data_IF_221970065381
#
_entry.id   IF_221970065381
#
_cell.length_a   1.000
_cell.length_b   1.000
_cell.length_c   1.000
_cell.angle_alpha   90.00
_cell.angle_beta   90.00
_cell.angle_gamma   90.00
#
_symmetry.space_group_name_H-M   'P 1'
#
loop_
_entity.id
_entity.type
_entity.pdbx_description
1 polymer ?
#
# COMPACT_ATOMS: atom_id res chain seq x y z
N UNK A 1 2.52 -12.14 -1.73
CA UNK A 1 1.97 -13.31 -1.67
C UNK A 1 3.50 -14.25 -1.26
N UNK A 2 3.62 -15.35 0.00
CA UNK A 2 4.61 -15.60 0.16
C UNK A 2 5.59 -14.92 0.92
N UNK A 3 5.03 -13.61 1.68
CA UNK A 3 5.56 -12.80 2.66
C UNK A 3 5.56 -14.03 3.84
N UNK A 4 6.98 -13.81 4.77
CA UNK A 4 7.00 -14.48 5.53
C UNK A 4 6.40 -13.70 6.57
N UNK A 5 5.46 -14.34 8.03
CA UNK A 5 4.11 -13.54 8.59
C UNK A 5 4.97 -13.85 10.15
N UNK A 6 4.67 -12.74 10.85
CA UNK A 6 4.67 -13.55 12.55
C UNK A 6 3.21 -12.63 13.27
N UNK A 7 3.12 -13.88 14.11
CA UNK A 7 1.35 -13.68 14.49
C UNK A 7 2.05 -12.98 15.97
N UNK A 8 1.55 -11.47 16.15
CA UNK A 8 2.10 -10.63 17.23
C UNK A 8 0.63 -10.78 18.13
N UNK A 9 0.51 -11.47 19.50
CA UNK A 9 -0.56 -11.29 20.60
C UNK A 9 -0.41 -9.87 21.20
N UNK A 10 -1.63 -9.11 21.01
CA UNK A 10 -1.27 -7.68 21.78
C UNK A 10 -1.71 -8.26 23.10
N UNK A 11 -1.67 -7.16 23.80
CA UNK A 11 -2.46 -6.91 25.21
C UNK A 11 -2.33 -7.79 26.07
N UNK A 12 -1.22 -9.04 26.47
CA UNK A 12 -0.73 -9.76 27.34
C UNK A 12 -1.13 -9.31 28.72
N UNK A 13 -1.52 -8.27 29.19
CA UNK A 13 -1.45 -7.75 30.63
C UNK A 13 -2.98 -7.80 30.89
N UNK A 14 -3.90 -7.95 30.13
CA UNK A 14 -5.49 -8.14 29.93
C UNK A 14 -5.46 -9.43 29.91
N UNK A 15 -5.38 -9.96 28.94
CA UNK A 15 -5.80 -11.32 29.09
C UNK A 15 -5.50 -11.71 29.97
N UNK A 16 -4.12 -11.69 30.74
CA UNK A 16 -3.59 -12.75 32.13
C UNK A 16 -4.12 -11.86 33.45
N UNK A 17 -4.92 -10.96 32.89
CA UNK A 17 -5.56 -10.10 33.97
C UNK A 17 -7.64 -10.76 34.47
N UNK A 18 -7.75 -11.00 32.77
CA UNK A 18 -9.29 -11.12 33.04
C UNK A 18 -9.80 -12.18 32.43
N UNK A 19 -8.59 -13.11 31.94
CA UNK A 19 -9.14 -14.30 31.49
C UNK A 19 -8.64 -15.68 32.10
N UNK A 20 -8.97 -16.56 31.86
CA UNK A 20 -8.18 -18.15 32.54
C UNK A 20 -7.01 -17.94 32.37
N UNK A 21 -6.02 -18.44 33.05
CA UNK A 21 -4.21 -19.11 32.91
C UNK A 21 -4.13 -19.64 31.62
N UNK A 22 -4.78 -20.45 31.49
CA UNK A 22 -4.77 -21.49 30.10
C UNK A 22 -4.87 -20.66 29.12
N UNK A 23 -5.97 -19.39 28.99
CA UNK A 23 -6.68 -19.03 27.66
C UNK A 23 -5.62 -19.17 26.29
N UNK A 24 -4.60 -18.21 27.39
CA UNK A 24 -3.53 -17.53 26.40
C UNK A 24 -2.69 -18.80 25.71
N UNK A 25 -2.30 -19.90 26.28
CA UNK A 25 -1.71 -20.90 26.10
C UNK A 25 -2.18 -21.88 24.89
N UNK A 26 -3.59 -21.81 24.93
CA UNK A 26 -5.12 -22.52 23.83
C UNK A 26 -4.99 -21.98 23.06
N UNK A 27 -4.50 -20.39 22.87
CA UNK A 27 -4.91 -19.38 21.83
C UNK A 27 -3.36 -20.05 20.95
N UNK A 28 -1.94 -19.74 21.71
CA UNK A 28 -1.07 -20.22 21.16
C UNK A 28 -1.17 -21.28 20.65
N UNK A 29 -1.15 -22.58 21.22
CA UNK A 29 -1.89 -23.67 20.54
C UNK A 29 -2.28 -24.21 19.16
N UNK A 30 -3.83 -23.01 19.04
CA UNK A 30 -4.68 -23.35 18.08
C UNK A 30 -4.11 -22.37 16.89
N UNK A 31 -2.92 -21.10 17.06
CA UNK A 31 -2.56 -20.74 16.05
C UNK A 31 -1.17 -21.73 15.75
N UNK A 32 -0.78 -22.06 16.19
CA UNK A 32 0.44 -23.51 15.81
C UNK A 32 -0.08 -24.04 15.13
N UNK A 33 -1.06 -24.86 15.47
CA UNK A 33 -1.91 -25.79 14.68
C UNK A 33 -2.69 -25.57 13.65
N UNK A 34 -3.22 -24.49 13.62
CA UNK A 34 -3.81 -23.89 12.29
C UNK A 34 -2.63 -22.86 11.21
N UNK A 35 -1.50 -22.58 11.34
CA UNK A 35 -0.89 -21.85 10.87
C UNK A 35 1.01 -22.43 10.37
N UNK A 36 0.95 -22.75 11.30
CA UNK A 36 2.56 -23.22 11.71
C UNK A 36 3.08 -24.56 11.27
N UNK A 37 2.21 -25.70 11.65
CA UNK A 37 2.18 -26.92 11.23
C UNK A 37 1.22 -27.40 10.75
N UNK A 38 0.73 -26.76 9.43
CA UNK A 38 0.19 -27.28 8.58
C UNK A 38 1.33 -27.83 7.61
N UNK A 39 0.93 -28.95 6.96
CA UNK A 39 1.57 -29.44 6.01
C UNK A 39 0.88 -29.47 4.47
N UNK A 40 1.82 -28.93 4.03
CA UNK A 40 1.50 -28.00 2.50
C UNK A 40 0.34 -27.07 2.83
N UNK A 41 0.72 -25.83 3.62
CA UNK A 41 0.19 -24.81 4.28
C UNK A 41 -0.08 -23.75 2.75
N UNK A 42 1.09 -23.67 1.96
CA UNK A 42 1.02 -23.08 0.53
C UNK A 42 0.06 -23.32 -0.69
N UNK A 43 -0.14 -24.86 -0.21
CA UNK A 43 -1.06 -25.36 -1.46
C UNK A 43 -2.67 -24.96 -1.33
N UNK A 44 -3.32 -24.52 0.16
CA UNK A 44 -3.69 -24.31 1.23
C UNK A 44 -4.48 -22.96 1.05
N UNK A 45 -3.59 -22.00 0.64
CA UNK A 45 -3.56 -20.56 0.48
C UNK A 45 -3.33 -20.06 2.03
N UNK A 46 -2.51 -20.40 2.69
CA UNK A 46 -2.26 -20.34 3.96
C UNK A 46 -1.19 -19.26 3.84
N UNK A 47 -1.16 -18.29 4.69
CA UNK A 47 0.28 -17.71 4.83
C UNK A 47 1.14 -17.89 5.52
N UNK A 48 2.31 -17.85 5.05
CA UNK A 48 3.74 -18.37 6.03
C UNK A 48 4.13 -17.70 7.13
N UNK A 49 3.42 -18.36 7.69
CA UNK A 49 3.57 -17.67 9.41
C UNK A 49 4.57 -18.39 9.57
N UNK A 50 5.96 -17.86 10.59
CA UNK A 50 6.98 -18.69 10.76
C UNK A 50 7.35 -18.80 12.25
N UNK A 51 6.21 -17.47 13.46
CA UNK A 51 6.19 -18.19 14.58
C UNK A 51 5.42 -17.01 15.09
N UNK A 52 4.70 -17.19 16.59
CA UNK A 52 3.86 -16.34 17.14
C UNK A 52 4.49 -15.72 18.82
N UNK A 53 4.17 -14.74 19.16
CA UNK A 53 4.61 -14.20 19.92
C UNK A 53 3.74 -13.22 20.53
N UNK A 54 3.47 -13.28 21.93
CA UNK A 54 2.49 -12.48 23.02
C UNK A 54 3.63 -11.66 23.70
N UNK A 55 2.77 -10.25 23.46
CA UNK A 55 3.41 -9.37 23.80
C UNK A 55 2.26 -7.64 24.96
N UNK A 56 2.91 -7.08 25.95
CA UNK A 56 2.34 -6.46 26.35
C UNK A 56 3.41 -5.03 26.33
N UNK A 57 2.74 -3.95 25.83
CA UNK A 57 3.30 -2.53 26.03
C UNK A 57 3.36 -1.98 26.80
N UNK A 58 2.49 -2.54 28.03
CA UNK A 58 2.25 -1.52 29.42
C UNK A 58 3.44 -2.52 30.44
N UNK A 59 2.89 -3.58 30.41
CA UNK A 59 4.16 -4.55 30.95
C UNK A 59 5.61 -4.88 30.61
N UNK A 60 5.83 -4.08 29.33
CA UNK A 60 7.39 -4.33 28.39
C UNK A 60 7.40 -5.59 28.50
N UNK A 61 6.49 -6.40 28.55
CA UNK A 61 6.30 -8.24 28.44
C UNK A 61 6.62 -8.47 26.99
N UNK A 62 7.61 -9.61 27.05
CA UNK A 62 8.32 -9.96 25.76
C UNK A 62 8.72 -8.73 23.97
N UNK A 63 8.76 -7.64 24.81
CA UNK A 63 9.22 -7.04 23.80
C UNK A 63 10.24 -6.91 23.01
N UNK A 64 11.24 -6.84 24.15
CA UNK A 64 12.42 -7.51 23.18
C UNK A 64 13.03 -8.49 22.45
N UNK A 65 12.29 -9.55 23.15
CA UNK A 65 12.28 -10.64 22.32
C UNK A 65 11.49 -10.66 20.61
N UNK A 66 10.54 -9.84 20.57
CA UNK A 66 9.84 -9.77 19.28
C UNK A 66 10.63 -8.66 18.73
N UNK A 67 11.74 -7.80 19.28
CA UNK A 67 12.83 -6.93 18.73
C UNK A 67 13.53 -8.05 17.90
N UNK A 68 13.99 -8.75 18.32
CA UNK A 68 14.86 -10.27 18.31
C UNK A 68 14.72 -10.57 17.33
N UNK A 69 12.86 -11.52 17.18
CA UNK A 69 12.33 -12.34 16.37
C UNK A 69 12.59 -11.58 15.56
N UNK A 70 12.16 -10.23 15.09
CA UNK A 70 11.91 -9.64 13.97
C UNK A 70 13.50 -9.92 13.24
N UNK A 71 14.60 -9.53 13.91
CA UNK A 71 15.84 -9.18 13.29
C UNK A 71 16.34 -10.97 12.85
N UNK A 72 16.21 -11.21 13.70
CA UNK A 72 16.48 -13.36 13.11
C UNK A 72 15.86 -13.49 11.87
N UNK A 73 14.38 -13.33 11.97
CA UNK A 73 13.59 -13.56 11.23
C UNK A 73 13.85 -12.91 9.63
N UNK A 74 14.11 -11.61 9.52
CA UNK A 74 14.62 -10.69 8.34
C UNK A 74 16.04 -11.17 8.22
N UNK A 75 16.80 -10.99 9.03
CA UNK A 75 18.47 -12.06 8.45
C UNK A 75 18.25 -13.40 7.97
N UNK A 76 17.26 -14.13 8.23
CA UNK A 76 17.53 -15.54 7.73
C UNK A 76 16.35 -15.72 6.60
N UNK A 77 15.55 -14.76 5.81
CA UNK A 77 14.90 -14.54 5.03
C UNK A 77 15.83 -14.67 3.44
N UNK A 78 15.01 -15.96 2.45
CA UNK A 78 16.12 -16.10 1.17
C UNK A 78 14.99 -15.55 -0.06
N UNK A 79 15.18 -15.22 -0.95
CA UNK A 79 14.85 -14.92 -1.91
C UNK A 79 14.37 -15.90 -2.69
N UNK A 80 13.03 -16.33 -3.52
CA UNK A 80 12.72 -17.53 -3.59
C UNK A 80 13.49 -18.35 -4.77
N UNK A 81 14.19 -17.14 -5.84
CA UNK A 81 15.01 -17.86 -6.75
C UNK A 81 16.47 -17.66 -6.43
N UNK A 82 16.89 -17.52 -5.15
CA UNK A 82 18.34 -18.02 -4.83
C UNK A 82 18.69 -17.90 -3.53
N UNK A 83 19.59 -19.45 -3.04
CA UNK A 83 20.07 -20.10 -1.79
C UNK A 83 20.39 -18.53 -0.64
N UNK A 84 20.96 -17.25 -1.56
CA UNK A 84 21.41 -16.49 -0.73
C UNK A 84 19.59 -15.49 0.25
N UNK A 85 20.64 -14.88 1.39
CA UNK A 85 19.65 -14.35 2.32
C UNK A 85 19.63 -12.80 1.44
N UNK A 86 18.23 -12.78 1.69
CA UNK A 86 17.69 -11.48 0.92
C UNK A 86 18.64 -10.02 1.03
N UNK A 87 19.16 -9.95 2.29
CA UNK A 87 19.61 -8.82 2.77
C UNK A 87 21.61 -9.09 2.50
N UNK A 88 22.18 -10.33 2.03
CA UNK A 88 23.48 -10.22 1.76
C UNK A 88 23.53 -9.99 -0.04
N UNK A 89 22.02 -10.22 -1.04
CA UNK A 89 22.25 -9.88 -2.62
C UNK A 89 22.49 -8.38 -2.20
N UNK A 90 23.76 -8.33 -3.35
CA UNK A 90 24.14 -7.22 -3.76
C UNK A 90 23.74 -6.55 -5.34
N UNK A 91 23.25 -5.58 -4.82
CA UNK A 91 22.40 -4.71 -6.40
C UNK A 91 23.62 -3.55 -6.42
N UNK A 92 23.26 -3.18 -7.58
CA UNK A 92 23.77 -2.07 -8.71
C UNK A 92 23.83 -0.67 -8.14
N UNK A 93 24.88 -0.04 -7.72
CA UNK A 93 25.02 1.22 -7.16
C UNK A 93 24.48 2.28 -7.95
N UNK A 94 23.78 2.17 -9.26
CA UNK A 94 23.10 3.11 -9.85
C UNK A 94 21.44 2.53 -9.30
N UNK A 95 21.20 1.83 -8.96
CA UNK A 95 19.64 1.97 -7.95
C UNK A 95 19.76 2.94 -7.08
N UNK A 96 20.56 2.48 -5.93
CA UNK A 96 20.84 3.64 -5.00
C UNK A 96 20.75 4.89 -5.65
N UNK A 97 21.78 5.24 -6.61
CA UNK A 97 21.16 6.43 -7.40
C UNK A 97 20.19 7.20 -8.07
N UNK A 98 19.56 6.03 -8.31
CA UNK A 98 17.86 6.29 -9.02
C UNK A 98 17.35 6.48 -7.70
N UNK A 99 17.10 5.47 -6.68
CA UNK A 99 16.44 6.02 -5.46
C UNK A 99 17.10 7.37 -4.95
N UNK A 100 17.54 8.00 -4.81
CA UNK A 100 18.29 9.45 -4.49
C UNK A 100 17.95 10.29 -5.49
N UNK A 101 17.53 10.13 -7.06
CA UNK A 101 16.95 10.95 -7.98
C UNK A 101 15.40 10.98 -7.61
N UNK A 102 14.87 9.72 -7.31
CA UNK A 102 13.70 9.58 -7.16
C UNK A 102 12.97 10.02 -6.16
N UNK A 103 13.41 10.38 -4.82
CA UNK A 103 13.55 11.02 -4.10
C UNK A 103 13.25 12.41 -3.82
N UNK A 104 14.60 13.15 -4.56
CA UNK A 104 14.66 14.20 -5.32
C UNK A 104 13.70 15.20 -6.17
N UNK A 105 13.42 14.16 -6.93
CA UNK A 105 12.17 14.44 -8.17
C UNK A 105 10.49 14.70 -7.19
N UNK A 106 10.93 14.15 -6.38
CA UNK A 106 8.96 13.78 -5.88
C UNK A 106 9.25 15.13 -4.35
N UNK A 107 10.83 15.79 -4.12
CA UNK A 107 10.49 16.21 -3.03
C UNK A 107 10.61 17.87 -3.93
N UNK A 108 11.40 17.79 -5.18
CA UNK A 108 10.88 18.82 -6.07
C UNK A 108 9.80 19.50 -6.04
N UNK A 109 8.98 18.42 -7.06
CA UNK A 109 7.57 18.80 -7.36
C UNK A 109 6.39 19.07 -6.21
N UNK A 110 6.60 18.19 -4.78
CA UNK A 110 6.05 18.67 -4.14
C UNK A 110 5.76 20.06 -3.22
N UNK A 111 7.46 20.62 -3.27
CA UNK A 111 7.56 22.03 -2.51
C UNK A 111 7.36 22.90 -4.28
N UNK A 112 7.26 22.44 -5.45
CA UNK A 112 6.35 23.39 -6.47
C UNK A 112 4.87 23.35 -6.66
N UNK A 113 4.54 22.24 -5.71
CA UNK A 113 3.05 22.51 -5.75
C UNK A 113 2.46 21.50 -6.54
N UNK A 114 3.31 20.75 -7.44
CA UNK A 114 3.18 19.82 -8.05
C UNK A 114 2.76 18.24 -7.24
N UNK A 115 1.98 17.36 -8.29
CA UNK A 115 1.37 16.04 -8.03
C UNK A 115 3.14 15.03 -7.98
N UNK A 116 3.74 14.32 -7.65
CA UNK A 116 4.40 13.42 -7.59
C UNK A 116 4.79 12.59 -8.23
N UNK A 117 3.95 12.44 -9.39
CA UNK A 117 3.72 11.79 -10.81
C UNK A 117 4.37 11.78 -11.88
N UNK A 118 5.32 11.63 -12.78
CA UNK A 118 5.59 11.90 -14.00
C UNK A 118 4.85 11.07 -15.12
N UNK A 119 5.21 11.18 -16.31
CA UNK A 119 4.93 10.84 -18.03
C UNK A 119 6.09 9.75 -18.11
N UNK A 120 6.27 8.23 -18.75
CA UNK A 120 7.16 7.97 -19.25
C UNK A 120 8.37 8.94 -19.48
N UNK A 121 8.03 9.33 -20.61
CA UNK A 121 9.32 10.59 -21.21
C UNK A 121 9.97 11.68 -20.44
N UNK A 122 8.79 11.75 -19.49
CA UNK A 122 9.35 13.26 -18.84
C UNK A 122 10.17 11.95 -17.28
N UNK A 123 9.93 11.19 -17.02
CA UNK A 123 10.77 10.23 -15.94
C UNK A 123 11.74 9.96 -16.66
N UNK A 124 12.26 9.56 -17.82
CA UNK A 124 13.01 9.19 -18.17
C UNK A 124 14.36 10.50 -18.56
N UNK A 125 13.41 11.37 -18.74
CA UNK A 125 14.30 12.85 -19.37
C UNK A 125 15.01 13.28 -17.89
N UNK A 126 13.89 13.10 -17.03
CA UNK A 126 14.36 13.95 -15.39
C UNK A 126 15.34 13.05 -15.24
N UNK A 127 15.18 11.61 -14.85
CA UNK A 127 16.39 10.94 -14.48
C UNK A 127 17.65 10.91 -14.91
N UNK A 128 17.30 11.07 -16.13
CA UNK A 128 19.03 11.50 -16.79
C UNK A 128 19.79 12.46 -16.75
N UNK A 129 19.01 13.53 -16.20
CA UNK A 129 19.65 14.50 -16.41
C UNK A 129 19.86 14.77 -15.10
N UNK A 130 19.01 14.32 -13.62
CA UNK A 130 19.77 14.45 -12.58
C UNK A 130 21.26 13.34 -12.05
N UNK A 131 21.02 12.41 -12.95
CA UNK A 131 21.81 11.53 -12.48
C UNK A 131 23.68 12.20 -13.29
N UNK A 132 23.25 12.84 -14.76
CA UNK A 132 24.55 13.25 -15.01
C UNK A 132 24.66 14.77 -14.46
N UNK A 133 24.13 15.34 -13.90
CA UNK A 133 24.04 16.60 -13.07
C UNK A 133 25.11 16.27 -11.65
N UNK A 134 24.97 14.98 -11.38
CA UNK A 134 25.66 14.81 -10.04
C UNK A 134 26.94 13.54 -10.51
N UNK A 135 27.28 13.56 -11.76
CA UNK A 135 29.03 13.19 -12.36
C UNK A 135 27.71 11.48 -12.36
N UNK A 136 27.09 11.18 -11.85
CA UNK A 136 26.63 9.49 -11.97
C UNK A 136 26.31 9.12 -13.74
N UNK A 137 26.99 7.49 -13.97
CA UNK A 137 26.39 7.26 -15.35
C UNK A 137 25.13 7.48 -15.36
N UNK A 138 24.26 7.70 -16.77
CA UNK A 138 23.20 7.38 -17.17
C UNK A 138 22.64 5.89 -17.26
N UNK A 139 21.82 5.19 -17.63
CA UNK A 139 21.24 4.12 -17.72
C UNK A 139 21.67 4.11 -19.09
N UNK A 140 22.23 2.64 -19.34
CA UNK A 140 22.54 2.56 -21.14
C UNK A 140 21.37 2.46 -21.91
N UNK A 141 20.05 2.00 -21.17
CA UNK A 141 18.83 1.60 -22.56
C UNK A 141 17.25 2.30 -21.70
N UNK A 142 16.38 2.16 -21.85
CA UNK A 142 14.99 2.23 -21.14
C UNK A 142 14.44 0.84 -20.62
N UNK A 143 15.41 -0.11 -20.78
CA UNK A 143 15.20 -1.18 -20.30
C UNK A 143 15.91 -1.90 -18.68
N UNK A 144 16.88 -1.38 -18.84
CA UNK A 144 17.97 -1.09 -17.82
C UNK A 144 17.43 -0.34 -16.71
N UNK A 145 16.92 1.27 -17.19
CA UNK A 145 15.98 1.62 -16.13
C UNK A 145 14.62 0.96 -15.58
N UNK A 146 14.02 0.27 -16.53
CA UNK A 146 12.79 -0.31 -16.45
C UNK A 146 13.64 -1.25 -15.38
N UNK A 147 13.73 -1.97 -15.52
CA UNK A 147 14.78 -3.20 -14.39
C UNK A 147 15.04 -2.37 -12.96
N UNK A 148 15.66 -1.36 -13.39
CA UNK A 148 15.79 -0.19 -11.67
C UNK A 148 14.98 0.23 -11.40
N UNK A 149 13.61 0.75 -12.15
CA UNK A 149 12.33 0.91 -11.77
C UNK A 149 11.67 0.18 -10.78
N UNK A 150 11.84 -1.21 -11.63
CA UNK A 150 10.92 -2.60 -11.07
C UNK A 150 11.36 -2.92 -9.82
N UNK A 151 12.62 -2.88 -9.52
CA UNK A 151 12.95 -3.23 -7.80
C UNK A 151 12.74 -1.82 -7.14
N UNK A 152 13.07 -0.71 -7.87
CA UNK A 152 12.35 0.28 -6.65
C UNK A 152 10.82 0.03 -6.21
N UNK A 153 10.04 -0.28 -7.31
CA UNK A 153 8.69 -0.70 -6.94
C UNK A 153 8.34 -2.10 -5.89
N UNK A 154 9.23 -3.06 -6.34
CA UNK A 154 9.28 -3.88 -5.01
C UNK A 154 9.22 -3.45 -3.89
N UNK A 155 10.04 -2.67 -3.75
CA UNK A 155 10.88 -2.17 -2.44
C UNK A 155 9.92 -0.84 -2.18
N UNK A 156 8.44 -0.58 -2.92
CA UNK A 156 7.80 0.73 -2.42
C UNK A 156 8.78 1.94 -2.15
N UNK A 157 9.94 1.91 -2.78
CA UNK A 157 10.35 3.43 -3.18
C UNK A 157 9.57 4.57 -4.01
N UNK A 158 9.10 3.73 -5.19
CA UNK A 158 8.36 4.56 -6.29
C UNK A 158 7.07 3.76 -6.79
N UNK A 159 5.90 3.55 -7.33
CA UNK A 159 5.41 3.24 -7.96
C UNK A 159 5.24 2.80 -9.33
N UNK A 160 5.27 1.91 -10.42
CA UNK A 160 4.90 1.78 -11.65
C UNK A 160 4.66 1.01 -12.03
N UNK A 161 3.19 1.02 -12.59
CA UNK A 161 2.05 -0.10 -12.64
C UNK A 161 2.28 -0.99 -14.25
N UNK A 162 2.51 -1.95 -14.91
CA UNK A 162 2.31 -2.64 -15.85
C UNK A 162 0.86 -2.72 -16.79
N UNK A 163 -0.01 -1.89 -16.33
CA UNK A 163 -1.56 -1.78 -17.02
C UNK A 163 -1.52 -0.77 -17.89
N UNK A 164 -2.38 -1.33 -18.79
CA UNK A 164 -2.94 -0.74 -19.63
C UNK A 164 -3.13 1.24 -19.93
N UNK A 165 -4.05 1.37 -18.40
CA UNK A 165 -4.29 2.83 -18.13
C UNK A 165 -3.07 3.70 -17.11
N UNK A 166 -1.96 2.90 -16.83
CA UNK A 166 -1.18 3.36 -15.87
C UNK A 166 0.64 3.34 -16.39
N UNK A 167 0.49 2.25 -17.38
CA UNK A 167 2.13 2.13 -18.21
C UNK A 167 2.65 3.41 -17.98
N UNK A 168 2.17 4.22 -18.49
CA UNK A 168 2.53 5.64 -18.90
C UNK A 168 3.07 6.69 -17.78
N UNK A 169 2.78 6.15 -16.46
CA UNK A 169 2.49 7.14 -15.21
C UNK A 169 3.65 6.21 -13.92
N UNK A 170 4.83 7.22 -13.30
CA UNK A 170 5.72 7.13 -12.59
C UNK A 170 5.22 7.81 -11.13
N UNK A 171 4.91 7.03 -10.20
CA UNK A 171 4.04 7.33 -8.81
C UNK A 171 5.37 7.36 -8.02
N UNK A 172 6.07 8.46 -8.01
CA UNK A 172 7.39 9.09 -7.13
C UNK A 172 7.22 8.96 -5.90
N UNK A 173 5.76 8.48 -5.50
CA UNK A 173 5.84 8.77 -3.96
C UNK A 173 4.41 8.36 -3.55
N UNK A 174 5.07 7.20 -3.00
CA UNK A 174 4.01 5.90 -2.36
C UNK A 174 2.92 6.38 -1.36
N UNK A 175 3.21 6.86 -0.55
CA UNK A 175 2.65 7.98 0.57
C UNK A 175 1.41 8.53 0.38
N UNK A 176 1.78 9.78 -0.47
CA UNK A 176 1.12 10.59 -1.01
C UNK A 176 -0.05 9.99 -2.38
N UNK A 177 0.77 8.62 -3.17
CA UNK A 177 -0.61 7.86 -3.31
C UNK A 177 -1.49 7.22 -2.80
N UNK A 178 -1.14 6.61 -1.65
CA UNK A 178 -2.12 6.25 -0.54
C UNK A 178 -2.90 7.88 0.92
N UNK A 179 -2.32 8.35 1.23
CA UNK A 179 -3.21 9.57 1.23
C UNK A 179 -3.81 10.00 0.31
N UNK A 180 -3.71 10.11 -1.10
CA UNK A 180 -4.90 10.20 -1.93
C UNK A 180 -5.86 9.47 -2.24
N UNK A 181 -5.69 8.16 -1.90
CA UNK A 181 -6.53 6.95 -1.88
C UNK A 181 -7.29 7.09 -0.71
N UNK A 182 -6.84 7.35 0.17
CA UNK A 182 -7.27 7.39 1.93
C UNK A 182 -8.49 8.43 1.98
N UNK A 183 -8.06 9.36 1.26
CA UNK A 183 -8.79 10.51 1.55
C UNK A 183 -10.34 10.05 0.60
N UNK A 184 -10.43 9.56 -0.16
CA UNK A 184 -11.50 9.10 -1.20
C UNK A 184 -12.61 8.24 -0.42
N UNK A 185 -12.06 7.41 0.81
CA UNK A 185 -12.65 6.42 1.31
C UNK A 185 -13.20 6.88 2.61
N UNK A 186 -12.73 8.00 2.96
CA UNK A 186 -13.01 8.56 4.35
C UNK A 186 -14.30 8.91 4.74
N UNK A 187 -14.39 9.05 5.68
CA UNK A 187 -15.94 9.41 6.77
C UNK A 187 -16.96 10.41 5.88
N UNK A 188 -17.28 10.67 6.13
CA UNK A 188 -18.41 11.80 5.55
C UNK A 188 -18.45 13.37 6.18
N UNK A 189 -17.89 13.01 7.22
CA UNK A 189 -17.52 14.85 8.19
C UNK A 189 -16.06 15.30 7.17
N UNK A 190 -15.61 14.17 6.50
CA UNK A 190 -13.97 14.81 5.64
C UNK A 190 -14.36 14.82 4.18
N UNK A 191 -15.06 13.59 3.65
CA UNK A 191 -15.61 13.26 2.12
C UNK A 191 -17.25 13.57 2.74
N UNK A 192 -18.21 14.89 2.25
CA UNK A 192 -19.23 14.93 2.09
C UNK A 192 -19.76 14.79 0.82
N UNK A 193 -18.64 14.37 -0.14
CA UNK A 193 -19.18 14.22 -1.77
C UNK A 193 -19.67 12.82 -1.96
N UNK A 194 -18.78 12.09 -0.94
CA UNK A 194 -19.64 10.30 -1.36
C UNK A 194 -20.75 9.99 -0.72
N UNK A 195 -21.92 10.27 -1.12
CA UNK A 195 -23.32 10.13 -0.25
C UNK A 195 -23.99 8.69 -0.49
N UNK A 196 -24.07 7.92 0.48
CA UNK A 196 -24.27 6.60 0.27
C UNK A 196 -23.37 5.18 -0.81
N UNK A 197 -22.25 5.78 -1.06
CA UNK A 197 -21.44 4.85 -1.72
C UNK A 197 -21.27 5.50 -2.76
N UNK A 198 -21.54 6.68 -3.11
CA UNK A 198 -22.05 7.19 -4.56
C UNK A 198 -21.23 8.44 -4.68
N UNK A 199 -20.35 8.49 -5.63
CA UNK A 199 -19.87 10.02 -5.40
C UNK A 199 -19.52 10.88 -7.13
N UNK A 200 -19.76 12.16 -7.74
CA UNK A 200 -19.75 11.78 -8.80
C UNK A 200 -17.93 12.65 -9.15
N UNK A 201 -17.55 11.45 -10.48
CA UNK A 201 -16.55 12.28 -10.99
C UNK A 201 -15.90 13.90 -11.15
N UNK A 202 -16.92 14.38 -11.50
CA UNK A 202 -17.24 16.11 -10.85
C UNK A 202 -16.45 16.60 -9.58
N UNK A 203 -16.77 15.72 -8.16
CA UNK A 203 -16.34 15.90 -7.20
C UNK A 203 -15.08 15.88 -6.66
N UNK A 204 -14.44 14.61 -7.46
CA UNK A 204 -12.61 14.41 -7.04
C UNK A 204 -12.03 15.32 -7.40
N UNK A 205 -12.25 16.50 -8.15
CA UNK A 205 -11.43 17.57 -8.12
C UNK A 205 -11.90 18.23 -6.22
N UNK A 206 -12.53 18.14 -5.29
CA UNK A 206 -12.49 19.18 -3.90
C UNK A 206 -12.25 17.90 -3.54
N UNK A 207 -11.84 16.67 -3.53
CA UNK A 207 -11.25 15.50 -2.52
C UNK A 207 -9.49 16.10 -3.15
N UNK A 208 -9.31 15.97 -4.58
CA UNK A 208 -7.95 16.48 -4.93
C UNK A 208 -7.45 17.87 -4.85
N UNK A 209 -8.12 19.04 -3.92
CA UNK A 209 -8.01 20.38 -4.11
C UNK A 209 -6.08 20.80 -4.09
N UNK A 210 -5.48 19.81 -3.68
CA UNK A 210 -3.82 20.01 -3.36
C UNK A 210 -3.17 19.69 -5.19
N UNK A 211 -3.87 19.30 -5.91
CA UNK A 211 -3.09 19.09 -6.83
C UNK A 211 -3.25 20.06 -8.25
N UNK A 212 -1.89 20.28 -8.37
CA UNK A 212 -2.09 21.37 -9.50
C UNK A 212 -1.77 21.20 -10.68
N UNK A 213 -1.57 19.94 -10.97
CA UNK A 213 -1.50 19.64 -12.55
C UNK A 213 -2.64 19.51 -13.09
N UNK A 214 -3.00 19.89 -14.44
CA UNK A 214 -3.67 20.44 -15.90
C UNK A 214 -4.92 19.52 -15.25
N UNK A 215 -6.26 19.88 -15.45
CA UNK A 215 -7.64 19.41 -15.23
C UNK A 215 -8.21 18.14 -15.59
N UNK A 216 -7.29 18.00 -17.04
CA UNK A 216 -8.00 17.21 -17.90
C UNK A 216 -7.62 15.70 -17.74
N UNK A 217 -6.12 15.39 -17.18
CA UNK A 217 -5.25 14.16 -17.01
C UNK A 217 -5.59 13.78 -16.05
N UNK A 218 -5.71 14.87 -14.89
CA UNK A 218 -5.37 14.37 -13.39
C UNK A 218 -6.68 13.61 -13.11
N UNK A 219 -7.83 13.69 -13.73
CA UNK A 219 -9.03 13.06 -13.48
C UNK A 219 -8.74 11.02 -14.14
N UNK A 220 -8.46 11.22 -15.50
CA UNK A 220 -8.80 9.97 -15.91
C UNK A 220 -7.39 9.30 -14.78
N UNK A 221 -6.31 9.90 -15.05
CA UNK A 221 -5.11 8.51 -14.24
C UNK A 221 -5.85 8.32 -12.96
N UNK A 222 -6.40 9.13 -12.35
CA UNK A 222 -7.09 8.95 -10.80
C UNK A 222 -8.22 7.97 -10.57
N UNK A 223 -8.78 7.49 -11.76
CA UNK A 223 -10.30 7.01 -11.75
C UNK A 223 -9.28 5.75 -12.25
N UNK A 224 -8.53 5.44 -12.60
CA UNK A 224 -7.46 4.32 -13.45
C UNK A 224 -6.85 3.98 -12.12
N UNK A 225 -6.52 4.63 -11.16
CA UNK A 225 -5.68 3.93 -10.05
C UNK A 225 -7.06 3.36 -8.91
N UNK A 226 -8.08 4.51 -9.04
CA UNK A 226 -9.44 3.83 -8.20
C UNK A 226 -9.37 2.41 -8.67
N UNK A 227 -10.19 2.82 -9.70
CA UNK A 227 -10.48 1.48 -9.91
C UNK A 227 -9.59 -0.13 -10.25
N UNK A 228 -7.94 0.48 -10.48
CA UNK A 228 -7.06 -0.43 -10.10
C UNK A 228 -6.59 -0.95 -8.76
N UNK A 229 -6.98 -0.63 -7.82
CA UNK A 229 -7.04 -0.46 -6.02
C UNK A 229 -8.50 -1.18 -5.79
N UNK A 230 -9.72 -1.15 -6.55
CA UNK A 230 -10.82 -1.53 -6.14
C UNK A 230 -11.39 -0.98 -5.04
N UNK A 231 -10.90 0.57 -4.65
CA UNK A 231 -11.14 1.41 -3.86
C UNK A 231 -12.58 2.24 -3.86
N UNK A 232 -12.84 2.22 -5.86
CA UNK A 232 -13.84 3.07 -6.18
C UNK A 232 -14.03 2.20 -7.36
N UNK A 233 -15.17 2.30 -7.67
CA UNK A 233 -15.72 1.72 -9.42
C UNK A 233 -16.25 2.61 -10.20
N UNK A 234 -15.87 2.95 -11.34
CA UNK A 234 -17.44 3.37 -12.26
C UNK A 234 -18.06 2.61 -12.26
N UNK A 235 -19.16 3.91 -12.22
CA UNK A 235 -20.83 3.08 -11.93
C UNK A 235 -21.23 3.58 -13.44
N UNK A 236 -21.19 4.40 -13.81
CA UNK A 236 -21.51 5.08 -15.08
C UNK A 236 -20.30 6.21 -15.64
N UNK A 237 -20.99 7.21 -16.45
CA UNK A 237 -19.49 8.04 -17.06
C UNK A 237 -19.65 9.45 -16.15
N UNK A 238 -20.03 9.21 -15.35
CA UNK A 238 -20.50 10.85 -14.43
C UNK A 238 -20.19 10.13 -12.89
N UNK A 239 -19.97 9.10 -12.49
CA UNK A 239 -19.93 8.65 -11.26
C UNK A 239 -19.43 7.22 -10.72
N UNK A 240 -18.69 7.24 -9.57
CA UNK A 240 -17.88 6.26 -8.74
C UNK A 240 -18.75 5.17 -7.75
N UNK A 241 -18.85 4.19 -7.55
CA UNK A 241 -19.15 3.45 -6.06
C UNK A 241 -18.18 3.25 -5.77
N UNK A 242 -17.76 3.71 -4.53
CA UNK A 242 -17.34 3.20 -3.39
C UNK A 242 -17.47 2.37 -2.28
N UNK A 243 -17.46 0.96 -2.84
CA UNK A 243 -18.25 -0.43 -2.17
C UNK A 243 -18.41 0.56 -0.67
N UNK A 244 -17.15 0.51 0.09
CA UNK A 244 -17.21 0.54 1.26
C UNK A 244 -17.59 1.47 2.33
N UNK A 245 -18.54 2.30 1.52
CA UNK A 245 -19.34 3.85 1.88
C UNK A 245 -20.58 3.64 1.63
N UNK A 246 -21.08 2.16 1.07
CA UNK A 246 -22.41 1.45 0.90
C UNK A 246 -22.95 1.36 2.19
N UNK A 247 -24.17 1.57 2.03
CA UNK A 247 -25.01 1.63 3.44
C UNK A 247 -25.11 0.04 3.79
N UNK A 248 -25.01 -0.14 5.16
CA UNK A 248 -25.18 -1.54 5.89
C UNK A 248 -26.45 -1.98 5.92
N UNK A 249 -27.20 -3.26 5.52
CA UNK A 249 -28.44 -3.79 6.27
C UNK A 249 -29.03 -3.09 7.61
N UNK A 250 -28.42 -2.78 8.47
CA UNK A 250 -28.75 -2.22 9.29
C UNK A 250 -29.40 -0.81 9.59
N UNK A 251 -28.65 -0.30 8.61
CA UNK A 251 -28.86 1.12 8.15
C UNK A 251 -30.05 1.53 7.16
N UNK A 252 -30.37 0.35 6.33
CA UNK A 252 -31.41 0.23 4.91
C UNK A 252 -32.62 -0.10 6.36
N UNK A 253 -32.48 -1.26 7.57
CA UNK A 253 -33.91 -1.53 7.90
C UNK A 253 -33.97 -0.05 9.36
N UNK A 254 -32.97 0.42 9.83
CA UNK A 254 -33.20 1.78 10.46
C UNK A 254 -33.73 2.92 10.07
N UNK A 255 -33.53 2.94 8.70
CA UNK A 255 -34.33 4.17 8.14
C UNK A 255 -35.76 4.04 8.18
N UNK A 256 -36.18 5.59 8.43
CA UNK A 256 -37.78 6.13 8.58
C UNK A 256 -37.59 6.00 7.13
N UNK A 257 -39.41 5.39 7.45
CA UNK A 257 -40.54 5.13 5.97
C UNK A 257 -40.07 6.23 5.27
N UNK A 258 -39.46 6.42 3.82
CA UNK A 258 -39.67 7.32 2.69
C UNK A 258 -37.80 7.66 2.87
N UNK A 259 -36.99 7.45 3.37
CA UNK A 259 -35.40 7.85 3.39
C UNK A 259 -35.21 6.89 2.68
N UNK A 260 -34.92 6.87 1.28
CA UNK A 260 -34.39 6.47 0.15
C UNK A 260 -32.56 5.99 0.39
N UNK A 261 -32.29 5.62 0.93
CA UNK A 261 -30.87 5.29 0.87
C UNK A 261 -30.33 4.46 0.12
N UNK A 262 -31.47 3.94 -0.66
CA UNK A 262 -30.41 2.45 -2.11
C UNK A 262 -30.08 4.16 -2.84
N UNK A 263 -28.79 3.01 -3.82
CA UNK A 263 -28.77 3.45 -4.36
C UNK A 263 -29.40 2.92 -5.56
N UNK A 264 -29.66 4.50 -6.46
CA UNK A 264 -30.85 4.47 -7.38
C UNK A 264 -30.06 4.28 -8.80
N UNK A 265 -30.69 2.99 -9.39
CA UNK A 265 -30.02 2.36 -10.47
C UNK A 265 -30.77 2.66 -11.88
#
# INVERSE_FOLDING_TARGET
PNSAVLIVGTHYDLVRQQLPPSWSEDLQQLIRERFINVIDADKLGLPRVLDTIEVSCKSRHNIKLLCNLIYDTVFSLKSPSSKERLLEQRIPATYLALEDVVAHLALERRLSGRDPVLTSERYQALVTAELTSRGMKPFRDTAELNQATSFLHENGVLLHYDDATLKELYFLDPQWLCDMLAHVVTIREINPFAKNGVMKLDDLKHVFKGSSCAPVDAKSYIVSLLNKFEVALTWDNRTLLIPCLLPSMEQLRAAPNGADIRVRI
#
